data_IF_662359978848
#
_entry.id   IF_662359978848
#
_cell.length_a   1.000
_cell.length_b   1.000
_cell.length_c   1.000
_cell.angle_alpha   90.00
_cell.angle_beta   90.00
_cell.angle_gamma   90.00
#
_symmetry.space_group_name_H-M   'P 1'
#
loop_
_entity.id
_entity.type
_entity.pdbx_description
1 polymer ?
#
# COMPACT_ATOMS: atom_id res chain seq x y z
N UNK A 1 -37.89 -30.36 -33.20
CA UNK A 1 -36.49 -31.05 -32.81
C UNK A 1 -35.93 -30.15 -31.74
N UNK A 2 -35.60 -30.40 -30.63
CA UNK A 2 -34.91 -29.49 -29.72
C UNK A 2 -33.77 -29.89 -29.28
N UNK A 3 -32.46 -28.73 -30.06
CA UNK A 3 -31.38 -29.57 -29.56
C UNK A 3 -30.98 -29.29 -28.04
N UNK A 4 -30.85 -30.42 -27.34
CA UNK A 4 -31.15 -30.58 -26.03
C UNK A 4 -29.48 -29.91 -25.90
N UNK A 5 -29.53 -28.82 -25.26
CA UNK A 5 -28.14 -27.43 -24.65
C UNK A 5 -27.77 -28.48 -23.39
N UNK A 6 -26.42 -28.93 -23.62
CA UNK A 6 -26.03 -29.46 -22.34
C UNK A 6 -25.51 -28.11 -21.10
N UNK A 7 -26.47 -28.57 -19.69
CA UNK A 7 -26.68 -27.86 -18.67
C UNK A 7 -25.04 -27.36 -18.30
N UNK A 8 -23.77 -27.65 -18.51
CA UNK A 8 -22.92 -26.30 -18.68
C UNK A 8 -23.27 -25.04 -19.57
N UNK A 9 -23.78 -25.41 -20.52
CA UNK A 9 -23.89 -24.12 -21.15
C UNK A 9 -25.19 -23.07 -20.87
N UNK A 10 -26.19 -23.97 -20.44
CA UNK A 10 -27.00 -23.19 -19.87
C UNK A 10 -27.17 -22.49 -18.98
N UNK A 11 -25.90 -23.17 -17.58
CA UNK A 11 -25.48 -22.15 -16.74
C UNK A 11 -24.32 -21.40 -16.39
N UNK A 12 -23.61 -21.32 -17.85
CA UNK A 12 -22.64 -20.63 -18.55
C UNK A 12 -23.49 -19.26 -19.15
N UNK A 13 -24.81 -19.46 -20.02
CA UNK A 13 -25.27 -18.51 -20.41
C UNK A 13 -25.94 -17.76 -19.36
N UNK A 14 -26.62 -18.63 -18.62
CA UNK A 14 -27.33 -17.96 -17.44
C UNK A 14 -26.52 -16.55 -16.67
N UNK A 15 -25.64 -17.06 -15.92
CA UNK A 15 -24.51 -16.58 -15.36
C UNK A 15 -24.04 -15.14 -16.29
N UNK A 16 -24.11 -15.23 -17.31
CA UNK A 16 -23.23 -14.22 -18.24
C UNK A 16 -24.72 -13.16 -18.35
N UNK A 17 -25.82 -13.42 -18.48
CA UNK A 17 -26.60 -12.72 -18.55
C UNK A 17 -26.83 -11.98 -17.23
N UNK A 18 -27.29 -12.91 -16.44
CA UNK A 18 -26.70 -11.87 -14.55
C UNK A 18 -25.53 -10.91 -14.62
N UNK A 19 -24.43 -11.26 -15.07
CA UNK A 19 -23.31 -10.20 -14.84
C UNK A 19 -23.45 -9.31 -16.09
N UNK A 20 -24.40 -9.43 -17.13
CA UNK A 20 -24.48 -8.12 -17.73
C UNK A 20 -25.13 -7.41 -17.61
N UNK A 21 -26.56 -7.60 -17.00
CA UNK A 21 -27.51 -7.24 -16.04
C UNK A 21 -26.89 -6.22 -14.64
N UNK A 22 -26.19 -6.77 -14.01
CA UNK A 22 -25.44 -6.27 -12.97
C UNK A 22 -24.30 -5.38 -13.72
N UNK A 23 -23.67 -5.26 -14.54
CA UNK A 23 -22.81 -4.49 -14.99
C UNK A 23 -23.71 -3.03 -15.97
N UNK A 24 -24.87 -3.76 -16.59
CA UNK A 24 -25.14 -2.23 -16.83
C UNK A 24 -25.95 -1.64 -15.52
N UNK A 25 -26.20 -2.12 -14.70
CA UNK A 25 -26.93 -1.58 -13.55
C UNK A 25 -25.32 -0.55 -12.62
N UNK A 26 -24.71 -1.40 -12.77
CA UNK A 26 -23.27 -0.58 -12.58
C UNK A 26 -22.73 0.75 -13.07
N UNK A 27 -22.84 0.38 -14.62
CA UNK A 27 -22.60 1.61 -15.46
C UNK A 27 -23.64 2.94 -15.40
N UNK A 28 -25.11 2.52 -15.38
CA UNK A 28 -25.70 3.47 -15.17
C UNK A 28 -25.40 4.11 -14.01
N UNK A 29 -25.73 3.52 -12.92
CA UNK A 29 -25.42 4.12 -11.68
C UNK A 29 -23.98 5.35 -11.34
N UNK A 30 -22.86 4.18 -12.26
CA UNK A 30 -21.45 5.40 -12.08
C UNK A 30 -21.96 6.86 -13.40
N UNK A 31 -22.56 6.38 -14.33
CA UNK A 31 -22.78 7.48 -15.27
C UNK A 31 -23.52 8.73 -14.37
N UNK A 32 -25.33 7.96 -13.92
CA UNK A 32 -25.84 9.35 -13.04
C UNK A 32 -25.34 9.54 -11.92
N UNK A 33 -23.88 9.30 -10.41
CA UNK A 33 -22.90 10.28 -10.48
C UNK A 33 -21.98 10.85 -10.92
N UNK A 34 -21.59 10.60 -11.93
CA UNK A 34 -20.46 11.18 -12.90
C UNK A 34 -20.98 12.66 -13.10
N UNK A 35 -22.48 12.48 -14.03
CA UNK A 35 -22.89 13.46 -14.41
C UNK A 35 -23.21 14.24 -13.11
N UNK A 36 -23.92 13.89 -11.52
CA UNK A 36 -23.96 14.88 -10.62
C UNK A 36 -22.83 15.36 -10.04
N UNK A 37 -21.70 14.77 -10.22
CA UNK A 37 -20.56 15.57 -9.88
C UNK A 37 -20.50 16.33 -10.58
N UNK A 38 -20.26 16.40 -12.11
CA UNK A 38 -20.13 17.16 -13.13
C UNK A 38 -20.94 18.57 -12.76
N UNK A 39 -22.32 18.44 -12.85
CA UNK A 39 -23.15 19.90 -12.80
C UNK A 39 -22.77 20.40 -11.48
N UNK A 40 -22.73 19.86 -9.90
CA UNK A 40 -22.51 20.48 -8.79
C UNK A 40 -20.86 21.13 -9.03
N UNK A 41 -20.35 20.86 -9.77
CA UNK A 41 -19.01 21.41 -10.08
C UNK A 41 -18.92 22.08 -11.10
N UNK A 42 -19.63 22.26 -11.97
CA UNK A 42 -20.08 23.33 -12.49
C UNK A 42 -20.68 24.60 -11.87
N UNK A 43 -21.75 24.26 -11.59
CA UNK A 43 -22.35 25.34 -10.22
C UNK A 43 -21.72 26.19 -9.48
N UNK A 44 -20.44 25.04 -8.81
CA UNK A 44 -19.49 25.60 -7.97
C UNK A 44 -18.83 26.43 -8.50
N UNK A 45 -18.17 26.15 -9.72
CA UNK A 45 -17.16 27.01 -10.41
C UNK A 45 -18.17 28.50 -11.01
N UNK A 46 -19.05 28.44 -11.13
CA UNK A 46 -19.87 29.71 -11.75
C UNK A 46 -20.22 30.59 -10.26
N UNK A 47 -21.10 29.90 -9.00
CA UNK A 47 -21.26 30.64 -8.22
C UNK A 47 -19.78 31.38 -7.78
N UNK A 48 -18.39 30.87 -7.73
CA UNK A 48 -17.24 31.05 -7.07
C UNK A 48 -17.12 32.03 -7.61
N UNK A 49 -16.70 31.96 -9.24
CA UNK A 49 -16.40 33.60 -9.94
C UNK A 49 -17.66 34.81 -9.52
N UNK A 50 -18.87 34.48 -9.69
CA UNK A 50 -20.17 35.51 -9.05
C UNK A 50 -19.45 35.94 -7.60
N UNK A 51 -19.06 35.19 -6.57
CA UNK A 51 -19.01 35.34 -5.39
C UNK A 51 -17.57 36.32 -5.19
N UNK A 52 -16.56 35.90 -6.22
CA UNK A 52 -15.22 36.51 -6.37
C UNK A 52 -15.88 37.78 -6.69
N UNK A 53 -16.47 38.41 -7.92
CA UNK A 53 -16.81 39.35 -8.68
C UNK A 53 -17.50 40.32 -7.71
N UNK A 54 -18.30 39.42 -6.81
CA UNK A 54 -19.50 40.47 -6.30
C UNK A 54 -19.70 39.73 -4.69
N UNK A 55 -18.93 39.81 -3.83
CA UNK A 55 -19.20 39.10 -2.57
C UNK A 55 -20.49 39.28 -1.59
N UNK A 56 -21.31 38.24 -1.42
CA UNK A 56 -22.46 38.19 -0.79
C UNK A 56 -22.44 37.26 -0.06
N UNK A 57 -23.05 37.43 1.31
CA UNK A 57 -23.36 36.09 2.09
C UNK A 57 -24.55 34.81 1.71
N UNK A 58 -25.08 35.76 1.19
CA UNK A 58 -25.73 34.61 -0.10
C UNK A 58 -25.17 33.29 -0.75
N UNK A 59 -24.02 34.00 -1.28
CA UNK A 59 -23.35 33.66 -2.72
C UNK A 59 -22.67 32.51 -1.60
N UNK A 60 -22.45 32.90 -0.41
CA UNK A 60 -20.95 32.52 0.07
C UNK A 60 -21.64 31.10 0.95
N UNK A 61 -22.62 31.18 1.41
CA UNK A 61 -23.66 29.99 1.74
C UNK A 61 -24.15 29.19 0.78
N UNK A 62 -24.62 29.54 -0.41
CA UNK A 62 -24.41 28.51 -1.13
C UNK A 62 -23.26 27.91 -1.93
N UNK A 63 -21.95 28.38 -2.36
CA UNK A 63 -20.96 27.74 -2.30
C UNK A 63 -20.08 26.78 -0.65
N UNK A 64 -20.66 27.03 0.16
CA UNK A 64 -20.58 26.23 1.34
C UNK A 64 -21.07 25.27 1.04
N UNK A 65 -22.69 25.08 0.66
CA UNK A 65 -23.95 24.24 0.21
C UNK A 65 -23.03 23.27 -1.00
N UNK A 66 -22.75 23.76 -2.14
CA UNK A 66 -22.39 22.56 -2.70
C UNK A 66 -20.84 22.00 -2.42
N UNK A 67 -19.94 22.60 -1.89
CA UNK A 67 -19.06 21.98 -1.32
C UNK A 67 -19.49 20.80 -0.29
N UNK A 68 -20.21 20.98 0.20
CA UNK A 68 -20.71 20.06 1.06
C UNK A 68 -21.28 18.67 0.20
N UNK A 69 -22.26 19.09 -0.79
CA UNK A 69 -22.81 18.21 -1.64
C UNK A 69 -21.81 17.46 -2.33
N UNK A 70 -20.55 18.03 -2.74
CA UNK A 70 -19.78 17.43 -3.66
C UNK A 70 -18.97 16.47 -2.88
N UNK A 71 -18.67 16.88 -0.92
CA UNK A 71 -18.00 16.30 -0.11
C UNK A 71 -18.47 14.92 0.02
N UNK A 72 -19.78 15.39 0.08
CA UNK A 72 -20.44 13.63 0.44
C UNK A 72 -20.67 12.93 -0.55
N UNK A 73 -20.66 13.45 -1.76
CA UNK A 73 -20.68 12.37 -3.02
C UNK A 73 -19.25 11.69 -3.19
N UNK A 74 -18.09 12.52 -2.63
CA UNK A 74 -16.57 11.79 -2.09
C UNK A 74 -16.47 10.92 -1.33
N UNK A 75 -17.07 10.87 0.05
CA UNK A 75 -17.22 10.27 0.52
C UNK A 75 -18.06 8.81 0.34
N UNK A 76 -19.12 9.07 -0.22
CA UNK A 76 -19.77 7.85 -0.85
C UNK A 76 -19.35 6.62 -1.79
N UNK A 77 -18.25 7.58 -2.63
CA UNK A 77 -16.81 6.81 -3.35
C UNK A 77 -16.02 6.52 -2.51
N UNK A 78 -15.67 7.22 -1.62
CA UNK A 78 -14.81 6.79 -0.45
C UNK A 78 -15.00 4.99 0.68
N UNK A 79 -16.12 5.45 0.61
CA UNK A 79 -17.02 3.62 1.36
C UNK A 79 -17.14 2.93 0.37
N UNK A 80 -16.87 3.04 -0.62
CA UNK A 80 -17.03 2.14 -1.92
C UNK A 80 -15.83 1.78 -2.16
N UNK A 81 -14.88 2.49 -2.14
CA UNK A 81 -13.20 1.73 -2.41
C UNK A 81 -12.97 0.64 -1.09
N UNK A 82 -13.44 1.42 -0.15
CA UNK A 82 -13.06 0.68 1.51
C UNK A 82 -13.59 -0.53 1.44
N UNK A 83 -15.05 -0.64 0.92
CA UNK A 83 -15.79 -1.82 1.06
C UNK A 83 -15.40 -2.57 -0.10
N UNK A 84 -14.88 -2.43 -1.36
CA UNK A 84 -14.69 -2.98 -2.44
C UNK A 84 -12.90 -4.14 -1.79
N UNK A 85 -12.14 -2.41 -0.63
CA UNK A 85 -10.56 -3.33 -0.22
C UNK A 85 -10.87 -4.46 0.82
N UNK A 86 -12.11 -4.49 1.69
CA UNK A 86 -12.22 -5.16 2.46
C UNK A 86 -12.62 -6.78 2.08
N UNK A 87 -13.69 -6.55 0.62
CA UNK A 87 -14.15 -7.34 -0.32
C UNK A 87 -12.94 -8.31 -0.52
N UNK A 88 -11.73 -7.10 -1.49
CA UNK A 88 -10.52 -8.26 -1.50
C UNK A 88 -9.64 -8.73 -0.70
N UNK A 89 -10.11 -7.97 0.79
CA UNK A 89 -8.91 -8.49 1.70
C UNK A 89 -9.42 -9.90 1.93
N UNK A 90 -10.54 -9.99 2.25
CA UNK A 90 -11.47 -11.31 2.25
C UNK A 90 -10.79 -12.73 1.51
N UNK A 91 -11.12 -12.48 0.09
CA UNK A 91 -11.43 -13.12 -0.80
C UNK A 91 -9.85 -13.61 -1.24
N UNK A 92 -8.90 -13.08 -0.92
CA UNK A 92 -7.75 -12.83 -0.89
C UNK A 92 -6.71 -13.57 0.21
N UNK A 93 -7.40 -12.82 1.37
CA UNK A 93 -6.43 -13.79 2.80
C UNK A 93 -6.82 -15.21 2.74
N UNK A 94 -7.58 -15.74 2.42
CA UNK A 94 -7.08 -17.68 2.50
C UNK A 94 -6.15 -17.95 2.06
N UNK A 95 -5.51 -17.28 0.94
CA UNK A 95 -4.14 -17.09 0.00
C UNK A 95 -2.93 -17.02 0.97
N UNK A 96 -1.82 -17.39 1.18
CA UNK A 96 -0.45 -16.87 1.99
C UNK A 96 0.19 -16.35 0.39
N UNK A 97 -0.51 -14.93 0.34
CA UNK A 97 -0.75 -14.05 -0.93
C UNK A 97 0.10 -12.78 -0.66
N UNK A 98 0.17 -12.17 -2.00
CA UNK A 98 1.60 -11.26 -2.21
C UNK A 98 1.16 -10.13 -1.68
N UNK A 99 0.42 -9.99 -0.48
CA UNK A 99 0.89 -9.03 0.54
C UNK A 99 1.48 -9.67 2.28
N UNK A 100 1.00 -10.97 2.02
CA UNK A 100 2.28 -11.57 3.38
C UNK A 100 3.57 -11.71 2.85
N UNK A 101 3.69 -12.10 1.51
CA UNK A 101 5.45 -11.62 0.86
C UNK A 101 5.37 -10.56 0.61
N UNK A 102 4.97 -9.59 0.50
CA UNK A 102 5.55 -8.10 0.26
C UNK A 102 5.68 -7.18 2.20
N UNK A 103 4.82 -7.97 2.91
CA UNK A 103 5.21 -7.85 4.32
C UNK A 103 6.62 -8.57 4.28
N UNK A 104 6.52 -9.58 4.40
CA UNK A 104 8.07 -10.61 4.93
C UNK A 104 8.88 -9.93 4.09
N UNK A 105 8.69 -9.37 2.71
CA UNK A 105 10.52 -8.97 1.90
C UNK A 105 10.10 -7.03 2.63
N UNK A 106 9.05 -6.73 3.05
CA UNK A 106 9.72 -5.65 3.89
C UNK A 106 10.26 -5.95 4.89
N UNK A 107 9.84 -6.80 6.14
CA UNK A 107 10.71 -6.99 7.52
C UNK A 107 12.19 -7.45 6.55
N UNK A 108 12.63 -8.01 5.82
CA UNK A 108 13.67 -8.69 5.99
C UNK A 108 14.32 -7.65 5.22
N UNK A 109 13.70 -6.25 4.43
CA UNK A 109 14.72 -5.48 3.93
C UNK A 109 15.20 -4.36 5.14
N UNK A 110 14.27 -4.25 6.28
CA UNK A 110 14.32 -3.50 7.18
C UNK A 110 15.36 -4.38 8.57
N UNK A 111 15.65 -5.67 8.37
CA UNK A 111 16.20 -5.95 9.25
C UNK A 111 17.47 -6.67 9.02
N UNK A 112 17.56 -6.27 7.41
CA UNK A 112 19.02 -6.42 6.89
C UNK A 112 19.92 -5.14 6.94
N UNK A 113 20.73 -5.31 8.04
CA UNK A 113 21.79 -4.42 8.35
C UNK A 113 22.55 -4.40 6.81
N UNK A 114 22.69 -2.52 6.01
CA UNK A 114 23.28 -2.81 4.75
C UNK A 114 24.91 -2.10 4.93
N UNK A 115 25.43 -1.68 6.29
CA UNK A 115 26.98 -1.23 7.00
C UNK A 115 26.41 -0.71 8.20
N UNK A 116 27.78 -0.49 8.78
CA UNK A 116 27.77 0.07 9.86
C UNK A 116 28.98 0.97 9.52
N UNK A 117 29.04 1.88 11.29
CA UNK A 117 29.50 2.81 11.23
C UNK A 117 30.86 3.08 11.98
N UNK A 118 31.85 3.02 11.66
CA UNK A 118 32.81 3.02 12.90
C UNK A 118 33.25 3.72 13.50
N UNK A 119 33.85 3.83 14.45
CA UNK A 119 34.33 5.59 15.07
C UNK A 119 35.33 6.63 14.23
N UNK A 120 35.81 5.84 13.13
CA UNK A 120 36.70 6.54 12.54
C UNK A 120 35.95 7.20 11.27
N UNK A 121 34.61 7.39 10.95
CA UNK A 121 33.57 7.58 10.58
C UNK A 121 33.48 7.12 9.02
N UNK A 122 33.94 5.96 8.94
CA UNK A 122 34.35 5.16 7.45
C UNK A 122 32.62 4.23 7.71
N UNK A 123 32.09 4.32 6.68
CA UNK A 123 31.09 3.12 6.22
C UNK A 123 31.82 1.74 5.64
N UNK A 124 31.58 0.67 6.66
CA UNK A 124 32.54 -0.40 6.30
C UNK A 124 30.95 -1.59 5.79
N UNK A 125 31.49 -1.91 4.44
CA UNK A 125 30.58 -2.43 3.68
C UNK A 125 31.04 -3.94 3.37
N UNK A 126 32.19 -4.08 3.63
CA UNK A 126 33.02 -5.37 3.31
C UNK A 126 32.20 -6.37 4.39
N UNK A 127 32.31 -7.45 4.53
CA UNK A 127 31.76 -8.41 5.79
C UNK A 127 33.08 -8.73 6.45
N UNK A 128 33.97 -8.99 6.22
CA UNK A 128 35.40 -8.88 6.30
C UNK A 128 36.16 -7.74 7.73
N UNK A 129 35.60 -6.54 6.49
CA UNK A 129 35.70 -5.47 7.56
C UNK A 129 35.02 -5.00 8.56
N UNK A 130 33.61 -5.44 8.50
CA UNK A 130 32.75 -5.61 9.57
C UNK A 130 32.52 -6.43 10.44
N UNK A 131 33.30 -7.54 10.12
CA UNK A 131 33.67 -8.86 11.65
C UNK A 131 35.19 -7.96 12.33
N UNK A 132 35.94 -7.53 11.58
CA UNK A 132 37.03 -6.79 12.62
C UNK A 132 36.48 -5.83 13.72
N UNK A 133 35.38 -5.38 12.70
CA UNK A 133 35.33 -3.61 13.73
C UNK A 133 34.74 -3.96 14.86
N UNK A 134 33.65 -5.19 15.03
CA UNK A 134 32.61 -5.82 15.83
C UNK A 134 33.72 -6.49 16.59
N UNK A 135 34.69 -7.27 16.05
CA UNK A 135 35.35 -8.23 17.39
C UNK A 135 36.53 -6.74 18.07
N UNK A 136 36.79 -5.89 16.99
CA UNK A 136 37.47 -4.68 18.29
C UNK A 136 36.58 -4.08 19.15
N UNK A 137 35.73 -3.95 18.46
CA UNK A 137 34.53 -2.99 19.75
C UNK A 137 33.89 -3.87 21.10
N UNK A 138 33.55 -4.74 20.49
CA UNK A 138 33.68 -6.00 22.05
C UNK A 138 34.51 -6.53 22.77
N UNK A 139 36.08 -6.72 21.87
CA UNK A 139 37.21 -6.66 22.78
C UNK A 139 37.17 -5.63 23.80
N UNK A 140 37.08 -4.55 23.20
CA UNK A 140 37.24 -3.13 24.04
C UNK A 140 36.16 -3.35 24.93
N UNK A 141 34.89 -3.37 24.48
CA UNK A 141 33.83 -3.34 25.60
C UNK A 141 34.19 -4.43 26.79
N UNK A 142 34.43 -5.73 26.46
CA UNK A 142 34.21 -6.53 27.85
C UNK A 142 36.21 -6.81 27.78
N UNK A 143 36.80 -5.69 27.90
CA UNK A 143 38.13 -5.51 28.18
C UNK A 143 39.24 -6.81 28.28
N UNK A 144 39.07 -7.28 27.04
CA UNK A 144 39.26 -8.76 26.77
C UNK A 144 41.13 -8.42 26.19
N UNK A 145 41.37 -7.54 26.02
CA UNK A 145 42.54 -7.05 25.89
C UNK A 145 43.60 -7.51 27.28
N UNK A 146 43.24 -7.40 28.21
CA UNK A 146 44.34 -8.10 29.81
C UNK A 146 43.72 -9.12 30.51
N UNK A 147 43.06 -10.15 29.06
CA UNK A 147 42.85 -11.04 29.74
C UNK A 147 43.14 -12.44 28.38
N UNK A 148 44.58 -12.76 28.30
CA UNK A 148 45.19 -13.88 27.72
C UNK A 148 44.83 -15.09 27.89
N UNK A 149 43.69 -15.30 28.70
CA UNK A 149 43.10 -16.41 28.50
C UNK A 149 42.03 -16.90 27.99
N UNK A 150 41.53 -15.58 27.25
CA UNK A 150 40.18 -15.55 26.24
C UNK A 150 40.69 -15.66 24.81
N UNK A 151 40.29 -16.47 23.79
CA UNK A 151 41.11 -16.95 22.83
C UNK A 151 40.16 -16.03 21.79
N UNK A 152 40.60 -14.62 21.55
CA UNK A 152 40.30 -13.85 20.24
C UNK A 152 39.95 -14.70 18.72
N UNK A 153 38.91 -14.13 18.00
CA UNK A 153 38.45 -15.00 16.96
C UNK A 153 39.51 -15.07 15.86
N UNK A 154 40.39 -16.27 15.47
CA UNK A 154 40.94 -16.06 14.76
C UNK A 154 40.78 -15.90 13.04
N UNK A 155 41.75 -14.97 12.49
CA UNK A 155 41.24 -15.10 10.99
C UNK A 155 40.21 -16.33 10.29
N UNK A 156 40.90 -17.24 10.49
CA UNK A 156 40.62 -18.77 10.17
C UNK A 156 38.57 -19.35 10.75
N UNK A 157 38.62 -18.57 11.41
CA UNK A 157 37.73 -18.84 12.28
C UNK A 157 36.36 -17.60 11.58
N UNK A 158 36.82 -16.28 11.26
CA UNK A 158 36.20 -15.69 10.57
C UNK A 158 35.68 -15.65 9.06
N UNK A 159 36.54 -16.64 8.57
CA UNK A 159 36.82 -16.90 7.02
C UNK A 159 35.62 -17.98 6.44
N UNK A 160 36.08 -19.30 7.80
CA UNK A 160 34.93 -19.90 7.95
C UNK A 160 33.66 -19.69 8.01
N UNK A 161 33.06 -18.67 8.78
CA UNK A 161 31.72 -18.40 9.09
C UNK A 161 31.53 -17.26 8.08
N UNK A 162 32.37 -16.72 7.05
CA UNK A 162 31.79 -15.51 5.61
C UNK A 162 31.35 -17.05 4.97
N UNK A 163 32.21 -17.80 4.80
CA UNK A 163 31.90 -18.76 3.59
C UNK A 163 31.04 -20.10 3.88
N UNK A 164 29.81 -20.22 5.05
CA UNK A 164 29.01 -21.13 5.12
C UNK A 164 27.55 -20.30 4.26
#
# INVERSE_FOLDING_TARGET
MSEEVSLRTQWAAHKTVVRGVLIQIGSRKKRKTDEETRRITHELTEVDKLNKSNPSTKLAKKVARLQRDLNALSLQTIERRMRALKSTYYTQGNRAGKLLANKLKAQRLQSKIPYIESPQASKLYNPTDIVNALASFYSNLYNLKNDSSVPQPTHAVIDEFLHQ
#
